data_IF_403249696601
#
_entry.id   IF_403249696601
#
_cell.length_a   1.000
_cell.length_b   1.000
_cell.length_c   1.000
_cell.angle_alpha   90.00
_cell.angle_beta   90.00
_cell.angle_gamma   90.00
#
_symmetry.space_group_name_H-M   'P 1'
#
loop_
_entity.id
_entity.type
_entity.pdbx_description
1 polymer ?
#
# COMPACT_ATOMS: atom_id res chain seq x y z
N UNK A 1 -39.71 -5.62 -12.79
CA UNK A 1 -39.18 -6.56 -12.03
C UNK A 1 -37.76 -5.61 -11.41
N UNK A 2 -38.01 -6.08 -10.27
CA UNK A 2 -36.91 -6.01 -9.16
C UNK A 2 -36.44 -6.97 -8.37
N UNK A 3 -35.18 -7.31 -9.30
CA UNK A 3 -34.40 -8.39 -8.81
C UNK A 3 -33.30 -7.60 -7.64
N UNK A 4 -33.71 -8.84 -6.89
CA UNK A 4 -32.72 -8.29 -5.60
C UNK A 4 -31.77 -7.69 -5.62
N UNK A 5 -31.35 -6.91 -4.77
CA UNK A 5 -29.94 -5.90 -4.76
C UNK A 5 -28.93 -6.57 -3.82
N UNK A 6 -29.38 -7.84 -3.53
CA UNK A 6 -28.96 -8.69 -2.00
C UNK A 6 -27.34 -8.65 -1.98
N UNK A 7 -26.93 -9.14 -3.09
CA UNK A 7 -25.47 -9.30 -2.93
C UNK A 7 -24.13 -8.58 -3.42
N UNK A 8 -25.09 -6.86 -3.36
CA UNK A 8 -24.10 -5.43 -3.33
C UNK A 8 -23.42 -5.11 -2.32
N UNK A 9 -22.35 -5.42 -2.19
CA UNK A 9 -21.37 -4.75 -1.34
C UNK A 9 -21.56 -2.91 -1.50
N UNK A 10 -22.14 -2.63 -0.71
CA UNK A 10 -22.14 -1.08 -0.79
C UNK A 10 -21.25 -0.31 -0.04
N UNK A 11 -20.05 0.55 -0.40
CA UNK A 11 -19.72 1.40 0.00
C UNK A 11 -20.19 2.70 -0.79
N UNK A 12 -20.36 3.89 -0.37
CA UNK A 12 -20.80 5.16 -0.14
C UNK A 12 -21.10 5.46 -1.57
N UNK A 13 -20.41 5.32 -2.92
CA UNK A 13 -20.36 5.95 -4.09
C UNK A 13 -19.70 4.89 -5.22
N UNK A 14 -19.55 3.03 -4.50
CA UNK A 14 -19.03 2.50 -5.77
C UNK A 14 -19.75 1.21 -5.73
N UNK A 15 -20.43 0.10 -6.48
CA UNK A 15 -20.67 -0.94 -6.20
C UNK A 15 -20.13 -1.67 -7.62
N UNK A 16 -19.83 -2.89 -7.22
CA UNK A 16 -19.69 -4.00 -8.19
C UNK A 16 -20.77 -4.64 -8.61
N UNK A 17 -21.39 -5.13 -9.58
CA UNK A 17 -22.55 -5.96 -9.90
C UNK A 17 -22.28 -7.41 -9.83
N UNK A 18 -22.61 -8.32 -10.39
CA UNK A 18 -22.67 -9.62 -10.76
C UNK A 18 -21.71 -9.80 -12.31
N UNK A 19 -22.73 -8.60 -12.91
CA UNK A 19 -21.49 -8.84 -14.20
C UNK A 19 -20.34 -8.27 -14.02
N UNK A 20 -19.87 -8.25 -13.18
CA UNK A 20 -18.12 -7.33 -12.91
C UNK A 20 -18.36 -6.28 -13.55
N UNK A 21 -19.64 -5.13 -13.37
CA UNK A 21 -19.46 -3.74 -14.03
C UNK A 21 -19.34 -2.85 -12.87
N UNK A 22 -18.38 -2.21 -12.42
CA UNK A 22 -18.25 -0.92 -11.90
C UNK A 22 -19.14 -0.06 -11.95
N UNK A 23 -20.35 0.08 -11.02
CA UNK A 23 -21.34 1.56 -11.13
C UNK A 23 -20.68 2.55 -9.98
N UNK A 24 -20.35 3.37 -10.70
CA UNK A 24 -19.77 4.55 -9.65
C UNK A 24 -20.86 6.21 -9.79
N UNK A 25 -21.23 6.12 -8.43
CA UNK A 25 -21.88 7.35 -8.00
C UNK A 25 -21.11 8.93 -8.09
N UNK A 26 -22.18 9.62 -8.56
CA UNK A 26 -21.45 11.13 -8.71
C UNK A 26 -21.72 11.85 -7.54
N UNK A 27 -22.39 11.36 -6.22
CA UNK A 27 -22.92 12.25 -5.41
C UNK A 27 -23.59 10.88 -4.67
N UNK A 28 -23.61 11.37 -3.03
CA UNK A 28 -23.64 10.73 -2.10
C UNK A 28 -25.68 10.61 -1.86
N UNK A 29 -26.21 11.52 -2.81
CA UNK A 29 -27.86 11.95 -2.44
C UNK A 29 -28.53 10.91 -3.52
N UNK A 30 -28.04 10.17 -4.66
CA UNK A 30 -28.78 9.89 -5.21
C UNK A 30 -27.91 8.03 -5.97
N UNK A 31 -27.10 7.38 -4.83
CA UNK A 31 -26.75 6.49 -4.81
C UNK A 31 -27.50 5.44 -5.54
N UNK A 32 -27.36 4.84 -6.73
CA UNK A 32 -28.53 4.19 -7.59
C UNK A 32 -29.34 4.60 -8.79
N UNK A 33 -29.19 6.02 -8.51
CA UNK A 33 -29.74 7.33 -9.62
C UNK A 33 -29.25 8.21 -10.24
N UNK A 34 -27.83 8.77 -9.78
CA UNK A 34 -27.22 9.43 -10.44
C UNK A 34 -25.41 8.67 -10.87
N UNK A 35 -25.79 7.25 -11.16
CA UNK A 35 -24.28 6.26 -11.06
C UNK A 35 -24.02 6.20 -12.69
N UNK A 36 -22.69 6.44 -13.37
CA UNK A 36 -22.01 6.29 -14.38
C UNK A 36 -21.71 4.74 -14.40
N UNK A 37 -22.63 3.99 -14.95
CA UNK A 37 -21.81 2.28 -15.19
C UNK A 37 -20.95 2.48 -16.63
N UNK A 38 -19.71 2.12 -16.04
CA UNK A 38 -19.00 2.20 -16.58
C UNK A 38 -18.23 0.55 -16.62
N UNK A 39 -18.02 0.35 -17.89
CA UNK A 39 -17.83 -0.97 -18.01
C UNK A 39 -16.15 -1.06 -17.97
N UNK A 40 -15.62 -1.14 -16.96
CA UNK A 40 -14.05 -1.53 -16.16
C UNK A 40 -14.22 -2.59 -16.49
N UNK A 41 -12.33 -3.36 -16.43
CA UNK A 41 -12.46 -4.64 -15.96
C UNK A 41 -12.33 -4.96 -14.38
N UNK A 42 -12.91 -5.40 -14.28
CA UNK A 42 -12.92 -6.00 -12.84
C UNK A 42 -12.12 -7.31 -12.93
N UNK A 43 -11.36 -7.97 -11.35
CA UNK A 43 -10.94 -9.10 -11.36
C UNK A 43 -10.54 -9.38 -9.92
N UNK A 44 -10.29 -10.26 -9.40
CA UNK A 44 -10.13 -11.20 -8.08
C UNK A 44 -8.43 -11.57 -8.38
N UNK A 45 -8.05 -11.37 -6.99
CA UNK A 45 -6.29 -11.52 -6.95
C UNK A 45 -6.19 -12.66 -8.05
N UNK A 46 -5.36 -12.93 -8.69
CA UNK A 46 -4.80 -14.76 -9.33
C UNK A 46 -3.91 -15.08 -7.73
N UNK A 47 -3.92 -16.66 -7.84
CA UNK A 47 -3.06 -17.37 -6.96
C UNK A 47 -1.21 -16.90 -6.94
N UNK A 48 -0.95 -16.47 -7.94
CA UNK A 48 0.29 -15.79 -8.29
C UNK A 48 -0.05 -14.39 -7.56
N UNK A 49 -0.89 -13.55 -7.88
CA UNK A 49 -0.50 -12.75 -7.08
C UNK A 49 -0.87 -12.66 -4.86
N UNK A 50 -1.73 -13.47 -4.64
CA UNK A 50 -1.69 -14.20 -3.48
C UNK A 50 -0.71 -14.76 -3.18
N UNK A 51 0.02 -15.18 -3.41
CA UNK A 51 1.31 -16.15 -3.07
C UNK A 51 2.19 -14.59 -3.19
N UNK A 52 2.67 -14.04 -3.52
CA UNK A 52 3.54 -12.59 -4.06
C UNK A 52 2.94 -12.02 -2.81
N UNK A 53 1.77 -11.61 -2.53
CA UNK A 53 1.35 -11.09 -1.20
C UNK A 53 1.95 -11.40 0.18
N UNK A 54 1.43 -12.86 0.34
CA UNK A 54 1.36 -13.59 1.46
C UNK A 54 2.84 -13.83 2.17
N UNK A 55 4.55 -13.34 1.10
CA UNK A 55 5.17 -12.95 1.59
C UNK A 55 5.47 -11.68 2.62
N UNK A 56 4.83 -10.75 2.52
CA UNK A 56 4.61 -9.53 2.56
C UNK A 56 3.64 -9.62 3.48
N UNK A 57 2.26 -10.15 3.75
CA UNK A 57 1.34 -9.71 4.89
C UNK A 57 0.59 -10.76 5.04
N UNK A 58 1.37 -12.12 4.85
CA UNK A 58 1.15 -13.49 5.41
C UNK A 58 -0.58 -14.04 5.55
N UNK A 59 -1.46 -14.32 6.27
CA UNK A 59 -2.60 -14.16 5.93
C UNK A 59 -3.25 -13.06 7.12
N UNK A 60 -2.91 -11.86 6.86
CA UNK A 60 -3.70 -10.50 7.50
C UNK A 60 -4.55 -9.83 6.45
N UNK A 61 -4.50 -10.15 5.19
CA UNK A 61 -5.44 -9.96 4.63
C UNK A 61 -6.18 -10.93 3.78
N UNK A 62 -7.78 -11.14 4.27
CA UNK A 62 -8.74 -11.76 3.21
C UNK A 62 -8.84 -11.91 1.39
N UNK A 63 -7.99 -12.07 1.24
CA UNK A 63 -7.49 -11.89 -0.49
C UNK A 63 -8.81 -12.29 -1.06
N UNK A 64 -9.48 -13.31 -0.38
CA UNK A 64 -10.75 -13.90 -1.42
C UNK A 64 -11.75 -12.55 -1.63
N UNK A 65 -11.39 -11.42 -0.49
CA UNK A 65 -12.25 -10.17 -0.71
C UNK A 65 -12.07 -9.32 -1.68
N UNK A 66 -10.84 -8.94 -1.56
CA UNK A 66 -10.12 -8.02 -2.40
C UNK A 66 -10.51 -8.23 -4.40
N UNK A 67 -10.76 -6.88 -4.86
CA UNK A 67 -11.03 -6.91 -6.23
C UNK A 67 -10.33 -5.64 -6.65
N UNK A 68 -9.83 -5.64 -8.03
CA UNK A 68 -8.76 -4.83 -8.77
C UNK A 68 -9.97 -4.41 -9.75
N UNK A 69 -9.85 -3.23 -10.18
CA UNK A 69 -10.39 -2.76 -10.35
C UNK A 69 -9.84 -1.55 -11.89
N UNK A 70 -9.74 -1.80 -13.06
CA UNK A 70 -8.98 -0.89 -13.66
C UNK A 70 -9.86 0.04 -14.31
N UNK A 71 -9.59 1.05 -13.39
CA UNK A 71 -9.70 2.99 -13.57
C UNK A 71 -9.19 3.73 -14.47
N UNK A 72 -8.67 3.28 -15.61
CA UNK A 72 -8.17 3.98 -16.80
C UNK A 72 -9.28 4.59 -17.54
N UNK A 73 -10.29 4.70 -17.47
CA UNK A 73 -11.33 5.21 -17.95
C UNK A 73 -11.75 6.47 -16.34
N UNK A 74 -11.16 6.60 -15.68
CA UNK A 74 -11.10 7.83 -14.37
C UNK A 74 -12.66 7.93 -13.64
N UNK A 75 -12.92 6.77 -13.42
CA UNK A 75 -14.27 6.79 -12.63
C UNK A 75 -14.25 7.32 -11.31
N UNK A 76 -13.10 7.56 -10.88
CA UNK A 76 -12.92 8.58 -9.49
C UNK A 76 -12.48 9.93 -9.69
N UNK A 77 -12.69 10.24 -10.81
CA UNK A 77 -12.51 11.82 -11.69
C UNK A 77 -11.06 12.26 -11.58
N UNK A 78 -11.46 13.45 -12.30
CA UNK A 78 -10.42 14.18 -12.72
C UNK A 78 -8.81 14.02 -11.70
N UNK A 79 -9.05 14.62 -10.38
CA UNK A 79 -7.96 14.19 -9.54
C UNK A 79 -7.30 13.34 -8.84
N UNK A 80 -7.80 12.23 -10.12
CA UNK A 80 -6.98 10.63 -9.51
C UNK A 80 -6.97 10.23 -10.52
N UNK A 81 -6.58 10.83 -11.77
CA UNK A 81 -6.31 10.17 -13.16
C UNK A 81 -5.29 9.43 -13.31
N UNK A 82 -3.96 9.35 -12.33
CA UNK A 82 -3.10 8.54 -12.18
C UNK A 82 -2.56 8.17 -10.85
N UNK A 83 -3.82 8.09 -9.77
CA UNK A 83 -3.36 8.18 -8.39
C UNK A 83 -4.04 6.56 -8.17
N UNK A 84 -3.51 5.50 -7.98
CA UNK A 84 -4.35 4.37 -7.38
C UNK A 84 -4.49 4.26 -5.63
N UNK A 85 -5.58 3.95 -5.62
CA UNK A 85 -6.21 4.03 -4.36
C UNK A 85 -6.83 2.88 -4.15
N UNK A 86 -6.82 2.90 -2.47
CA UNK A 86 -7.89 1.61 -2.03
C UNK A 86 -9.24 2.24 -1.21
N UNK A 87 -10.12 1.49 -2.15
CA UNK A 87 -11.28 1.78 -1.26
C UNK A 87 -11.41 0.14 -0.86
N UNK A 88 -11.26 -0.35 0.38
CA UNK A 88 -11.57 -1.65 0.60
C UNK A 88 -13.22 -2.13 0.76
N UNK A 89 -13.15 -3.37 -0.17
CA UNK A 89 -12.31 -4.24 -0.58
C UNK A 89 -11.75 -3.77 -1.94
N UNK A 90 -12.00 -2.88 -2.64
CA UNK A 90 -11.58 -2.43 -3.57
C UNK A 90 -9.90 -1.65 -4.18
N UNK A 91 -9.20 -2.00 -5.09
CA UNK A 91 -8.24 -1.47 -5.28
C UNK A 91 -7.98 -0.72 -6.63
N UNK A 92 -8.57 0.81 -7.22
CA UNK A 92 -8.18 0.88 -8.18
C UNK A 92 -7.07 1.67 -8.87
N UNK A 93 -7.15 0.82 -9.98
CA UNK A 93 -5.71 0.97 -10.88
C UNK A 93 -5.68 1.94 -11.67
N UNK A 94 -5.63 3.00 -11.99
CA UNK A 94 -5.78 4.04 -13.14
C UNK A 94 -4.99 4.23 -14.45
N UNK A 95 -3.64 3.41 -14.10
CA UNK A 95 -2.60 3.38 -14.75
C UNK A 95 -1.94 2.19 -15.15
N UNK A 96 -1.78 1.14 -13.83
CA UNK A 96 -0.73 0.50 -13.95
C UNK A 96 -1.62 -0.88 -13.65
N UNK A 97 -2.49 -1.38 -14.63
CA UNK A 97 -3.38 -2.75 -14.99
C UNK A 97 -2.65 -3.68 -15.50
N UNK A 98 -2.07 -4.98 -15.11
CA UNK A 98 -2.21 -5.84 -15.48
C UNK A 98 -3.36 -7.63 -15.07
N UNK A 99 -2.78 -8.26 -15.85
CA UNK A 99 -3.80 -9.55 -16.18
C UNK A 99 -3.36 -10.65 -14.58
N UNK A 100 -1.87 -10.12 -14.73
CA UNK A 100 -1.11 -11.29 -13.36
C UNK A 100 -0.12 -10.47 -12.71
N UNK A 101 -0.25 -9.83 -11.55
CA UNK A 101 0.99 -9.15 -11.14
C UNK A 101 2.19 -9.57 -10.80
N UNK A 102 2.07 -11.02 -10.52
CA UNK A 102 2.85 -11.53 -10.15
C UNK A 102 4.18 -12.64 -11.30
N UNK A 103 3.09 -11.75 -12.51
CA UNK A 103 3.72 -12.79 -13.62
C UNK A 103 4.73 -11.53 -14.52
N UNK A 104 4.55 -10.01 -14.22
CA UNK A 104 3.93 -9.11 -14.56
C UNK A 104 5.53 -8.91 -14.71
N UNK A 105 6.64 -7.93 -16.10
CA UNK A 105 7.89 -7.58 -16.20
C UNK A 105 7.87 -6.34 -16.00
N UNK A 106 6.97 -5.73 -16.22
CA UNK A 106 7.21 -4.18 -15.29
C UNK A 106 6.96 -3.84 -13.71
N UNK A 107 8.19 -4.16 -13.20
CA UNK A 107 8.36 -3.97 -11.78
C UNK A 107 8.11 -3.04 -11.25
N UNK A 108 7.59 -1.67 -11.85
CA UNK A 108 7.47 -0.47 -11.70
C UNK A 108 5.76 -1.00 -11.24
N UNK A 109 5.35 -1.20 -12.55
CA UNK A 109 3.87 -1.59 -11.75
C UNK A 109 3.61 -2.54 -10.63
N UNK A 110 4.28 -3.56 -10.51
CA UNK A 110 4.23 -4.87 -9.67
C UNK A 110 4.38 -3.96 -8.14
N UNK A 111 5.64 -3.21 -8.10
CA UNK A 111 5.72 -2.37 -6.97
C UNK A 111 4.68 -1.07 -6.51
N UNK A 112 4.35 -0.59 -7.25
CA UNK A 112 3.33 0.37 -7.25
C UNK A 112 1.97 -0.94 -6.76
N UNK A 113 1.54 -1.99 -6.92
CA UNK A 113 0.60 -3.03 -6.89
C UNK A 113 0.65 -2.85 -5.27
N UNK A 114 2.13 -3.73 -4.61
CA UNK A 114 1.93 -4.18 -3.30
C UNK A 114 1.93 -2.81 -2.61
N UNK A 115 2.79 -1.59 -3.36
CA UNK A 115 1.93 -0.73 -2.46
C UNK A 115 0.99 -0.36 -1.73
N UNK A 116 -0.23 -0.57 -2.83
CA UNK A 116 -1.83 -0.42 -2.24
C UNK A 116 -1.93 -1.58 -1.67
N UNK A 117 -1.16 -3.09 -2.36
CA UNK A 117 -1.54 -4.05 -1.24
C UNK A 117 -0.92 -3.79 0.43
N UNK A 118 -0.35 -2.81 0.41
CA UNK A 118 0.11 -1.92 1.73
C UNK A 118 -1.37 -1.49 2.33
N UNK A 119 -2.00 -0.68 1.78
CA UNK A 119 -3.32 -0.33 2.17
C UNK A 119 -4.65 -1.07 2.50
N UNK A 120 -4.00 -2.63 1.63
CA UNK A 120 -5.46 -3.04 2.30
C UNK A 120 -4.85 -4.43 3.05
N UNK A 121 -3.68 -4.24 3.50
CA UNK A 121 -2.83 -4.94 5.12
C UNK A 121 -3.63 -3.70 5.72
N UNK A 122 -3.14 -2.85 5.80
CA UNK A 122 -3.57 -1.94 7.10
C UNK A 122 -4.93 -1.73 7.47
N UNK A 123 -5.99 -1.46 6.24
CA UNK A 123 -7.27 -1.80 6.81
C UNK A 123 -7.51 -3.39 7.50
N UNK A 124 -7.12 -4.36 6.63
CA UNK A 124 -8.05 -5.52 7.01
C UNK A 124 -6.55 -5.76 8.45
N UNK A 125 -6.19 -4.98 9.08
CA UNK A 125 -5.78 -5.00 10.61
C UNK A 125 -6.20 -4.11 11.13
N UNK A 126 -6.23 -2.85 11.28
CA UNK A 126 -7.08 -1.83 11.23
C UNK A 126 -8.58 -1.77 11.71
N UNK A 127 -9.32 -2.58 10.43
CA UNK A 127 -10.68 -2.55 10.47
C UNK A 127 -11.26 -0.77 10.29
N UNK A 128 -12.53 -0.41 10.94
CA UNK A 128 -12.82 0.77 10.73
C UNK A 128 -12.61 1.83 11.25
N UNK A 129 -11.46 1.89 11.67
CA UNK A 129 -10.54 2.86 12.21
C UNK A 129 -9.66 3.28 11.62
N UNK A 130 -9.47 2.14 10.41
CA UNK A 130 -8.59 2.49 9.44
C UNK A 130 -9.09 2.79 8.39
N UNK A 131 -10.21 3.95 8.30
CA UNK A 131 -10.68 4.44 7.06
C UNK A 131 -9.25 5.44 6.68
N UNK A 132 -9.04 4.78 5.06
CA UNK A 132 -7.87 6.10 4.44
C UNK A 132 -8.46 6.61 2.98
N UNK A 133 -8.98 7.75 3.14
CA UNK A 133 -9.42 8.52 1.98
C UNK A 133 -8.99 10.56 2.41
N UNK A 134 -7.53 10.54 2.44
CA UNK A 134 -7.35 12.20 2.45
C UNK A 134 -7.36 13.13 3.24
N UNK A 135 -7.59 13.27 4.73
CA UNK A 135 -7.49 14.24 5.48
C UNK A 135 -6.79 13.90 6.47
N UNK A 136 -6.69 12.74 7.28
CA UNK A 136 -5.33 13.33 8.46
C UNK A 136 -4.48 11.60 8.80
N UNK A 137 -3.90 10.60 7.67
CA UNK A 137 -3.24 9.57 7.32
C UNK A 137 -1.94 10.35 6.94
N UNK A 138 -1.57 11.28 6.48
CA UNK A 138 -0.63 12.02 5.18
C UNK A 138 0.26 13.05 6.40
N UNK A 139 -0.40 13.42 7.12
CA UNK A 139 0.33 14.88 8.06
C UNK A 139 1.34 14.73 9.12
N UNK A 140 1.96 13.42 8.82
CA UNK A 140 3.39 13.75 10.17
C UNK A 140 4.53 12.49 9.94
N UNK A 141 5.60 12.34 9.88
CA UNK A 141 6.40 11.63 10.18
C UNK A 141 7.29 12.54 11.69
N UNK A 142 7.45 11.02 12.19
CA UNK A 142 8.39 11.87 13.83
C UNK A 142 10.07 11.91 13.02
N UNK A 143 11.03 12.84 13.18
CA UNK A 143 12.11 13.09 12.89
C UNK A 143 12.82 12.81 14.58
N UNK A 144 13.56 11.95 14.66
CA UNK A 144 14.84 11.40 15.42
C UNK A 144 15.36 12.53 15.85
N UNK A 145 15.90 13.38 14.69
CA UNK A 145 17.81 14.03 15.07
C UNK A 145 16.34 15.25 15.76
N UNK A 146 15.69 16.06 15.27
CA UNK A 146 14.96 17.22 15.60
C UNK A 146 13.66 16.92 16.71
N UNK A 147 14.02 15.83 17.33
CA UNK A 147 12.90 15.13 18.34
C UNK A 147 11.25 15.83 17.22
N UNK A 148 10.81 16.01 16.57
CA UNK A 148 9.73 16.66 16.37
C UNK A 148 8.48 16.09 14.97
N UNK A 149 7.57 16.38 15.00
CA UNK A 149 7.21 15.43 13.90
C UNK A 149 6.97 16.31 12.72
N UNK A 150 7.42 16.00 11.58
CA UNK A 150 7.40 16.88 10.59
C UNK A 150 6.02 16.27 9.62
N UNK A 151 5.41 17.57 9.29
CA UNK A 151 4.21 17.35 8.21
C UNK A 151 4.10 17.45 6.88
N UNK A 152 3.89 16.59 5.96
CA UNK A 152 3.69 16.57 4.47
C UNK A 152 4.93 15.68 4.06
N UNK A 153 5.59 15.21 4.77
CA UNK A 153 7.06 14.12 4.37
C UNK A 153 5.43 12.72 3.43
N UNK A 154 5.50 12.58 2.50
CA UNK A 154 4.09 12.05 2.46
C UNK A 154 5.27 10.84 1.25
N UNK A 155 6.79 11.14 0.36
CA UNK A 155 7.29 10.12 0.21
C UNK A 155 8.60 9.53 1.31
N UNK A 156 9.06 8.06 0.91
CA UNK A 156 9.97 7.90 1.91
C UNK A 156 11.11 8.79 1.86
N UNK A 157 11.71 9.44 2.59
CA UNK A 157 13.45 10.01 2.45
C UNK A 157 14.70 8.77 2.74
N UNK A 158 15.23 7.94 2.46
CA UNK A 158 16.73 7.25 3.14
C UNK A 158 16.70 7.09 4.51
N UNK A 159 17.28 9.01 4.56
CA UNK A 159 18.18 9.25 6.11
C UNK A 159 17.12 8.97 7.26
N UNK A 160 15.89 8.65 6.78
CA UNK A 160 14.40 8.86 7.74
C UNK A 160 14.30 7.11 8.36
N UNK A 161 14.49 6.11 7.45
CA UNK A 161 14.07 5.00 7.63
C UNK A 161 14.33 5.01 9.13
N UNK A 162 13.50 4.16 9.64
CA UNK A 162 13.31 3.63 11.16
C UNK A 162 12.50 2.07 11.19
N UNK A 163 12.16 2.14 12.19
CA UNK A 163 10.97 0.79 12.33
C UNK A 163 9.72 0.83 11.81
N UNK A 164 9.34 -0.15 11.03
CA UNK A 164 8.32 -0.07 9.55
C UNK A 164 6.93 0.59 10.32
N UNK A 165 6.57 0.52 11.80
CA UNK A 165 5.32 1.02 12.81
C UNK A 165 5.43 2.69 12.80
N UNK A 166 6.52 3.28 12.76
CA UNK A 166 6.92 4.76 12.90
C UNK A 166 6.72 5.49 11.36
N UNK A 167 6.47 4.79 10.65
CA UNK A 167 6.12 5.51 9.25
C UNK A 167 4.73 5.82 8.85
N UNK A 168 4.58 6.55 8.30
CA UNK A 168 3.27 6.79 7.73
C UNK A 168 2.41 6.02 6.99
N UNK A 169 1.36 5.94 6.32
CA UNK A 169 0.77 5.07 5.71
C UNK A 169 1.51 4.39 4.24
N UNK A 170 2.19 5.85 3.55
CA UNK A 170 2.37 5.82 2.57
C UNK A 170 3.85 5.45 2.49
N UNK A 171 4.84 5.93 3.53
CA UNK A 171 5.82 5.41 3.70
C UNK A 171 5.82 3.88 3.87
N UNK A 172 4.83 3.58 4.54
CA UNK A 172 4.90 2.44 5.00
C UNK A 172 4.69 1.32 3.62
N UNK A 173 3.83 1.67 2.87
CA UNK A 173 4.11 1.50 0.77
C UNK A 173 4.87 1.51 0.52
N UNK A 174 5.79 2.31 0.77
CA UNK A 174 7.26 2.64 -0.25
C UNK A 174 8.09 1.94 0.10
N UNK A 175 7.99 1.45 1.90
CA UNK A 175 8.99 0.78 2.27
C UNK A 175 8.69 -0.71 1.75
N UNK A 176 7.82 -1.23 1.21
CA UNK A 176 7.03 -2.20 0.75
C UNK A 176 7.31 -2.82 -0.32
N UNK A 177 7.02 -1.83 -1.65
CA UNK A 177 7.39 -0.98 -2.81
C UNK A 177 8.84 -1.37 -3.10
N UNK A 178 9.52 -0.38 -2.16
CA UNK A 178 10.97 -0.53 -2.79
C UNK A 178 11.67 -1.73 -2.36
N UNK A 179 11.43 -2.49 -0.73
CA UNK A 179 11.91 -3.66 -0.81
C UNK A 179 11.46 -4.47 -1.93
N UNK A 180 10.40 -4.79 -2.09
CA UNK A 180 9.77 -5.22 -3.44
C UNK A 180 11.47 -5.14 -4.88
N UNK A 181 11.36 -4.06 -5.27
CA UNK A 181 11.70 -3.65 -6.55
C UNK A 181 13.43 -3.99 -6.39
N UNK A 182 13.83 -3.33 -5.03
CA UNK A 182 15.37 -4.23 -4.89
C UNK A 182 15.19 -5.41 -4.67
N UNK A 183 14.54 -6.46 -4.16
CA UNK A 183 14.56 -7.56 -4.34
C UNK A 183 14.99 -8.40 -5.84
N UNK A 184 14.01 -7.75 -6.79
CA UNK A 184 13.62 -8.49 -7.52
C UNK A 184 14.40 -7.84 -9.12
N UNK A 185 14.92 -6.63 -9.18
CA UNK A 185 15.42 -6.18 -9.99
C UNK A 185 16.83 -5.37 -9.35
N UNK A 186 18.07 -5.99 -9.90
CA UNK A 186 19.24 -5.58 -9.61
C UNK A 186 19.75 -4.79 -10.27
N UNK A 187 19.36 -4.01 -11.63
CA UNK A 187 19.25 -2.56 -11.79
C UNK A 187 19.02 -1.52 -10.99
N UNK A 188 17.92 -1.91 -10.36
CA UNK A 188 17.20 -0.88 -9.61
C UNK A 188 17.74 -0.82 -8.00
N UNK A 189 18.60 -1.74 -7.59
CA UNK A 189 19.04 -1.94 -6.44
C UNK A 189 20.48 -1.71 -6.17
N UNK A 190 21.17 -2.18 -7.70
CA UNK A 190 22.80 -1.72 -7.16
C UNK A 190 23.14 -0.06 -7.28
N UNK A 191 22.18 0.86 -7.95
CA UNK A 191 22.71 2.65 -7.90
C UNK A 191 22.19 2.67 -6.56
N UNK A 192 20.81 1.94 -5.47
CA UNK A 192 20.25 2.34 -4.18
C UNK A 192 21.12 0.90 -3.48
N UNK A 193 21.82 0.78 -3.20
CA UNK A 193 22.65 -0.30 -2.56
C UNK A 193 23.00 0.29 -1.05
N UNK A 194 23.28 1.43 -0.73
CA UNK A 194 23.26 2.09 0.63
C UNK A 194 22.01 1.94 0.93
N UNK A 195 21.00 1.66 0.52
CA UNK A 195 19.69 2.18 1.39
C UNK A 195 19.12 0.78 1.83
N UNK A 196 19.81 -0.42 1.07
CA UNK A 196 19.66 -1.96 1.84
C UNK A 196 19.53 -2.13 3.06
N UNK A 197 20.42 -1.74 4.02
CA UNK A 197 20.92 -2.12 5.15
C UNK A 197 19.76 -1.59 6.37
N UNK A 198 18.74 -0.71 5.82
CA UNK A 198 18.03 0.22 6.40
C UNK A 198 16.44 -0.32 6.06
N UNK A 199 16.46 -0.77 4.91
CA UNK A 199 15.19 -1.44 4.36
C UNK A 199 14.97 -3.20 4.69
N UNK A 200 16.00 -3.61 4.82
CA UNK A 200 16.35 -5.01 5.84
C UNK A 200 16.26 -4.80 7.06
N UNK A 201 16.70 -3.64 7.42
CA UNK A 201 16.14 -3.64 9.44
C UNK A 201 14.69 -3.35 9.14
N UNK A 202 14.15 -2.27 8.72
CA UNK A 202 12.27 -1.86 8.65
C UNK A 202 11.73 -2.81 8.07
N UNK A 203 12.34 -3.46 6.87
CA UNK A 203 11.35 -4.78 6.49
C UNK A 203 11.28 -6.10 6.94
N UNK A 204 12.86 -6.66 6.60
CA UNK A 204 12.97 -8.20 6.99
C UNK A 204 12.82 -8.12 8.49
N UNK A 205 13.88 -7.76 9.11
CA UNK A 205 13.80 -7.66 10.46
C UNK A 205 12.89 -7.21 11.56
N UNK A 206 12.09 -6.31 11.01
CA UNK A 206 10.85 -5.57 12.00
C UNK A 206 10.39 -6.55 11.24
N UNK A 207 9.12 -5.59 10.29
CA UNK A 207 8.13 -6.17 9.82
C UNK A 207 7.88 -7.76 9.52
N UNK A 208 8.59 -8.17 8.63
CA UNK A 208 8.37 -10.17 7.86
C UNK A 208 8.61 -10.91 9.19
N UNK A 209 9.55 -10.71 10.44
CA UNK A 209 9.88 -11.47 11.31
C UNK A 209 8.72 -11.45 12.22
N UNK A 210 7.90 -10.20 12.38
CA UNK A 210 6.56 -9.57 13.32
C UNK A 210 5.28 -10.41 12.98
N UNK A 211 4.83 -10.10 14.26
CA UNK A 211 3.44 -10.73 13.40
C UNK A 211 2.49 -10.40 12.77
N UNK A 212 2.85 -8.88 12.04
CA UNK A 212 2.42 -8.23 11.11
C UNK A 212 0.73 -7.60 11.71
N UNK A 213 0.27 -7.55 12.67
CA UNK A 213 -0.89 -6.93 13.51
C UNK A 213 -0.83 -5.77 13.66
N UNK A 214 -1.92 -5.20 14.45
CA UNK A 214 -2.28 -4.08 14.56
C UNK A 214 -0.74 -2.76 15.27
N UNK A 215 -0.12 -3.87 16.06
CA UNK A 215 0.93 -3.12 16.31
C UNK A 215 1.97 -2.43 15.59
N UNK A 216 1.79 -3.19 13.75
CA UNK A 216 2.87 -2.46 13.01
C UNK A 216 1.88 -1.37 12.05
N UNK A 217 0.79 -0.74 12.22
CA UNK A 217 -0.23 0.23 11.86
C UNK A 217 0.40 1.78 12.38
N UNK A 218 0.49 2.47 11.15
CA UNK A 218 1.38 3.73 11.90
C UNK A 218 0.91 4.22 12.99
N UNK A 219 2.12 4.36 13.84
CA UNK A 219 1.74 5.20 15.18
C UNK A 219 1.77 6.24 15.34
N UNK A 220 0.72 6.81 15.94
CA UNK A 220 1.04 8.37 16.63
C UNK A 220 1.35 8.48 17.47
N UNK A 221 2.77 8.34 17.32
CA UNK A 221 3.42 7.86 19.27
C UNK A 221 3.41 9.64 20.09
N UNK A 222 3.67 9.37 21.17
CA UNK A 222 4.14 10.52 22.29
C UNK A 222 5.19 9.42 22.40
N UNK A 223 6.24 10.45 21.91
CA UNK A 223 7.83 10.00 22.61
C UNK A 223 8.07 9.03 22.12
N UNK A 224 8.83 8.35 21.60
CA UNK A 224 9.16 7.07 21.48
C UNK A 224 10.07 6.86 22.69
N UNK A 225 10.52 5.77 23.18
CA UNK A 225 11.80 5.65 24.33
C UNK A 225 12.87 5.48 23.23
N UNK A 226 13.76 5.75 23.78
CA UNK A 226 15.01 6.36 23.01
C UNK A 226 16.06 4.73 22.41
N UNK A 227 15.85 4.25 21.09
CA UNK A 227 16.46 3.34 20.49
C UNK A 227 17.89 3.74 20.41
N UNK A 228 18.66 3.50 21.70
CA UNK A 228 20.06 4.27 21.87
C UNK A 228 20.68 3.26 20.61
N UNK A 229 21.54 4.22 20.01
CA UNK A 229 22.83 4.17 19.10
C UNK A 229 22.79 2.75 18.21
N UNK A 230 23.35 3.05 16.92
CA UNK A 230 23.68 2.37 16.08
C UNK A 230 23.26 2.14 14.46
N UNK A 231 22.42 3.19 14.26
CA UNK A 231 22.29 3.29 12.56
C UNK A 231 23.48 3.50 11.72
N UNK A 232 24.55 4.52 11.73
CA UNK A 232 25.64 4.47 11.15
C UNK A 232 26.47 3.43 11.28
N UNK A 233 26.00 2.72 12.41
CA UNK A 233 26.82 1.12 12.47
C UNK A 233 26.21 0.18 11.55
N UNK A 234 24.88 0.22 11.40
CA UNK A 234 24.15 -0.72 10.49
C UNK A 234 24.46 0.00 8.88
N UNK A 235 24.12 0.45 8.99
CA UNK A 235 25.02 1.15 7.28
C UNK A 235 26.32 0.79 6.89
N UNK A 236 27.12 1.00 7.80
CA UNK A 236 28.78 0.61 7.52
C UNK A 236 28.58 -0.91 7.59
N UNK A 237 28.38 -1.38 8.37
CA UNK A 237 28.09 -3.28 8.60
C UNK A 237 27.91 -3.60 7.45
N UNK A 238 26.51 -3.11 6.77
CA UNK A 238 25.84 -4.04 5.68
C UNK A 238 26.67 -3.17 4.13
N UNK A 239 27.33 -2.04 4.17
CA UNK A 239 28.58 -1.47 2.99
C UNK A 239 29.58 -2.66 2.89
N UNK A 240 30.00 -3.43 4.31
CA UNK A 240 30.96 -4.10 4.29
C UNK A 240 30.39 -5.67 3.79
N UNK A 241 29.37 -6.24 4.26
CA UNK A 241 28.79 -7.65 4.20
C UNK A 241 28.47 -7.17 2.76
N UNK A 242 28.42 -6.35 1.85
CA UNK A 242 27.41 -6.24 0.38
C UNK A 242 28.78 -6.09 -0.42
N UNK A 243 29.86 -5.60 -0.45
CA UNK A 243 31.37 -5.27 -1.24
C UNK A 243 31.53 -3.94 -1.34
N UNK A 244 30.38 -3.13 -0.89
CA UNK A 244 30.60 -1.83 -1.78
C UNK A 244 31.25 -0.82 -0.46
N UNK A 245 32.43 -0.16 -1.08
CA UNK A 245 33.41 0.77 -1.00
C UNK A 245 32.96 1.84 -0.93
#
# INVERSE_FOLDING_TARGET
MKKAYEDCIVERDVWVDYKFQAHICTNEKDIGKSCVVQNVPVRRLTDGEVNLCRRYFKDQIHYDKVWLVNDRARSLGKKYKNTSIVRFPYVFLPALWSKDFSRDTDVSAVANWIHEMTHVWQFSVGGAGFDRGNEEGDASTFDRENQQFVIGRYALDPKWIKRFCFHNSEQQGDLIALHYQMTVDQGFRVPRIGLWPLLEYAVEKDFLTGDRGVDFLPRKIAKPPLMQDGYFDLVKQAKIRWGIK
#
